data_IF_619595365270
#
_entry.id   IF_619595365270
#
_cell.length_a   1.000
_cell.length_b   1.000
_cell.length_c   1.000
_cell.angle_alpha   90.00
_cell.angle_beta   90.00
_cell.angle_gamma   90.00
#
_symmetry.space_group_name_H-M   'P 1'
#
loop_
_entity.id
_entity.type
_entity.pdbx_description
1 polymer ?
#
# COMPACT_ATOMS: atom_id res chain seq x y z
N UNK A 1 31.23 -7.49 4.32
CA UNK A 1 31.97 -6.40 3.84
C UNK A 1 31.67 -5.26 3.81
N UNK A 2 32.48 -4.03 4.66
CA UNK A 2 32.27 -2.72 4.56
C UNK A 2 33.20 -2.08 3.70
N UNK A 3 32.72 -1.45 2.99
CA UNK A 3 33.39 0.03 2.55
C UNK A 3 32.91 -0.15 0.84
N UNK A 4 31.90 0.95 1.19
CA UNK A 4 32.42 1.99 0.15
C UNK A 4 31.11 3.20 -0.19
N UNK A 5 31.23 4.63 0.61
CA UNK A 5 30.10 5.25 0.26
C UNK A 5 30.82 6.49 0.92
N UNK A 6 31.95 7.16 -0.09
CA UNK A 6 32.55 8.23 -0.47
C UNK A 6 32.49 8.67 -2.03
N UNK A 7 31.98 9.22 -2.59
CA UNK A 7 32.38 9.70 -3.84
C UNK A 7 31.25 10.67 -4.54
N UNK A 8 30.13 11.04 -3.64
CA UNK A 8 29.37 11.82 -4.77
C UNK A 8 28.79 12.86 -4.26
N UNK A 9 29.49 13.83 -3.19
CA UNK A 9 29.21 15.57 -2.92
C UNK A 9 30.34 16.44 -2.75
N UNK A 10 30.96 16.31 -4.06
CA UNK A 10 31.85 17.45 -4.49
C UNK A 10 30.89 18.11 -5.39
N UNK A 11 30.49 19.66 -5.02
CA UNK A 11 30.32 20.13 -6.12
C UNK A 11 28.17 20.72 -5.98
N UNK A 12 28.02 21.76 -5.63
CA UNK A 12 27.41 22.86 -5.39
C UNK A 12 26.77 23.18 -4.06
N UNK A 13 27.75 24.57 -4.44
CA UNK A 13 27.10 25.48 -2.86
C UNK A 13 25.97 25.99 -2.09
N UNK A 14 25.71 26.20 -1.24
CA UNK A 14 24.82 27.54 -1.27
C UNK A 14 23.34 27.14 -0.83
N UNK A 15 22.54 25.66 -0.53
CA UNK A 15 21.23 25.25 -0.04
C UNK A 15 21.76 24.48 1.55
N UNK A 16 20.67 25.07 2.22
CA UNK A 16 20.87 24.70 3.25
C UNK A 16 20.15 23.02 3.08
N UNK A 17 21.26 21.88 3.62
CA UNK A 17 21.58 20.63 3.31
C UNK A 17 20.53 20.30 4.90
N UNK A 18 19.52 19.89 4.50
CA UNK A 18 18.66 18.93 5.39
C UNK A 18 19.64 17.97 5.45
N UNK A 19 20.55 17.60 6.49
CA UNK A 19 21.69 16.66 6.83
C UNK A 19 21.01 15.67 7.40
N UNK A 20 20.32 14.30 6.75
CA UNK A 20 19.62 13.16 7.59
C UNK A 20 21.17 12.63 7.47
N UNK A 21 21.71 13.11 8.66
CA UNK A 21 22.81 12.67 9.59
C UNK A 21 22.30 11.76 10.35
N UNK A 22 22.37 10.23 9.69
CA UNK A 22 22.38 8.93 10.63
C UNK A 22 21.96 8.58 11.80
N UNK A 23 20.41 7.88 12.14
CA UNK A 23 19.84 7.45 12.86
C UNK A 23 19.16 6.30 12.24
N UNK A 24 20.27 5.59 11.50
CA UNK A 24 19.74 4.33 11.08
C UNK A 24 20.84 3.16 11.29
N UNK A 25 21.31 3.53 12.50
CA UNK A 25 22.41 1.97 13.12
C UNK A 25 21.47 1.44 13.90
N UNK A 26 20.86 0.43 12.91
CA UNK A 26 19.93 -0.65 13.76
C UNK A 26 18.39 -0.52 13.07
N UNK A 27 18.32 -0.61 11.98
CA UNK A 27 17.28 -0.85 11.32
C UNK A 27 17.02 -2.02 10.98
N UNK A 28 16.35 -3.38 11.30
CA UNK A 28 16.17 -4.75 11.02
C UNK A 28 15.67 -4.92 9.80
N UNK A 29 16.62 -6.01 9.44
CA UNK A 29 16.41 -6.31 7.80
C UNK A 29 15.13 -7.01 8.00
N UNK A 30 13.65 -6.52 6.90
CA UNK A 30 13.12 -7.36 6.70
C UNK A 30 13.02 -8.13 5.26
N UNK A 31 11.52 -8.88 5.27
CA UNK A 31 11.32 -9.07 3.40
C UNK A 31 9.74 -8.14 3.47
N UNK A 32 10.29 -7.51 2.54
CA UNK A 32 8.90 -6.88 2.20
C UNK A 32 8.46 -7.40 1.00
N UNK A 33 7.08 -7.50 0.82
CA UNK A 33 6.09 -7.52 -0.53
C UNK A 33 5.15 -6.56 -0.59
N UNK A 34 5.89 -5.65 -1.78
CA UNK A 34 4.91 -4.74 -1.91
C UNK A 34 3.55 -5.16 -3.27
N UNK A 35 2.80 -4.44 -3.02
CA UNK A 35 1.61 -4.89 -4.18
C UNK A 35 1.05 -3.60 -4.20
N UNK A 36 0.54 -3.20 -5.53
CA UNK A 36 -0.66 -2.16 -5.80
C UNK A 36 -1.73 -2.17 -5.89
N UNK A 37 -2.64 -1.63 -5.44
CA UNK A 37 -4.03 -1.67 -5.63
C UNK A 37 -4.86 -0.30 -6.05
N UNK A 38 -4.48 0.09 -7.53
CA UNK A 38 -4.81 0.74 -8.20
C UNK A 38 -6.59 1.16 -8.40
N UNK A 39 -6.98 1.12 -7.12
CA UNK A 39 -8.70 1.24 -6.70
C UNK A 39 -9.13 2.45 -6.52
N UNK A 40 -10.52 2.88 -7.09
CA UNK A 40 -11.18 4.56 -7.04
C UNK A 40 -12.38 4.36 -7.08
N UNK A 41 -13.05 3.13 -6.73
CA UNK A 41 -14.07 2.84 -6.49
C UNK A 41 -15.08 3.20 -5.39
N UNK A 42 -13.82 3.24 -4.21
CA UNK A 42 -14.42 3.63 -2.73
C UNK A 42 -15.02 5.60 -2.92
N UNK A 43 -14.48 5.64 -3.19
CA UNK A 43 -14.91 7.46 -3.43
C UNK A 43 -15.90 8.24 -4.88
N UNK A 44 -16.50 9.37 -4.37
CA UNK A 44 -17.02 9.74 -5.65
C UNK A 44 -16.25 10.88 -6.26
N UNK A 45 -16.16 11.40 -7.77
CA UNK A 45 -15.23 11.48 -9.04
C UNK A 45 -13.79 11.14 -8.53
N UNK A 46 -13.42 10.57 -9.32
CA UNK A 46 -11.45 10.98 -9.84
C UNK A 46 -10.95 9.58 -9.99
N UNK A 47 -10.72 9.65 -10.81
CA UNK A 47 -9.93 8.32 -11.38
C UNK A 47 -8.29 8.57 -10.88
N UNK A 48 -7.77 9.64 -10.40
CA UNK A 48 -6.64 9.95 -9.79
C UNK A 48 -6.34 8.87 -8.87
N UNK A 49 -6.80 8.60 -7.69
CA UNK A 49 -5.83 7.67 -6.62
C UNK A 49 -6.06 6.49 -7.56
N UNK A 50 -6.06 6.02 -7.92
CA UNK A 50 -5.84 4.82 -9.45
C UNK A 50 -4.42 4.45 -10.14
N UNK A 51 -4.15 6.01 -10.17
CA UNK A 51 -2.40 5.95 -10.54
C UNK A 51 -1.75 5.97 -9.22
N UNK A 52 -2.32 5.95 -8.10
CA UNK A 52 -1.52 6.23 -6.82
C UNK A 52 -0.11 5.47 -6.76
N UNK A 53 -0.84 4.04 -7.10
CA UNK A 53 0.54 2.82 -6.84
C UNK A 53 1.89 2.99 -8.08
N UNK A 54 1.53 3.41 -9.13
CA UNK A 54 1.82 3.66 -10.24
C UNK A 54 3.51 4.97 -10.19
N UNK A 55 2.68 5.90 -9.72
CA UNK A 55 3.43 7.01 -9.35
C UNK A 55 4.18 7.24 -8.24
N UNK A 56 3.78 6.34 -6.93
CA UNK A 56 4.54 5.85 -5.70
C UNK A 56 5.90 4.86 -6.08
N UNK A 57 5.36 3.81 -7.27
CA UNK A 57 6.52 3.50 -7.77
C UNK A 57 7.54 4.30 -8.73
N UNK A 58 7.34 4.98 -9.59
CA UNK A 58 8.08 6.22 -10.20
C UNK A 58 8.81 7.12 -9.20
N UNK A 59 8.23 7.68 -8.13
CA UNK A 59 8.53 8.19 -7.44
C UNK A 59 9.90 7.30 -6.75
N UNK A 60 9.93 6.08 -6.79
CA UNK A 60 11.44 5.39 -6.25
C UNK A 60 11.30 4.95 -4.99
N UNK A 61 10.22 4.61 -4.29
CA UNK A 61 9.92 4.27 -3.31
C UNK A 61 10.28 2.87 -2.86
N UNK A 62 10.39 1.65 -3.71
CA UNK A 62 10.83 0.59 -4.01
C UNK A 62 12.55 0.72 -3.72
N UNK A 63 13.29 1.52 -4.47
CA UNK A 63 14.61 1.66 -4.07
C UNK A 63 14.67 2.34 -3.12
N UNK A 64 14.26 3.07 -2.08
CA UNK A 64 14.60 3.74 -1.09
C UNK A 64 14.27 2.56 -0.03
N UNK A 65 12.82 1.77 -0.09
CA UNK A 65 13.39 0.29 0.80
C UNK A 65 14.83 -0.22 0.79
N UNK A 66 15.28 -0.67 -0.50
CA UNK A 66 16.30 -1.21 -0.77
C UNK A 66 17.36 -0.44 -0.23
N UNK A 67 17.87 0.54 -0.48
CA UNK A 67 18.35 1.33 -0.06
C UNK A 67 18.75 1.16 2.04
N UNK A 68 17.60 1.13 2.31
CA UNK A 68 17.27 1.09 3.89
C UNK A 68 18.28 -0.36 4.41
N UNK A 69 18.64 -1.35 3.50
CA UNK A 69 18.55 -2.86 3.79
C UNK A 69 17.78 -3.78 3.71
N UNK A 70 16.58 -3.49 3.29
CA UNK A 70 15.09 -4.58 3.22
C UNK A 70 15.42 -5.15 1.74
N UNK A 71 14.86 -6.62 2.06
CA UNK A 71 15.12 -7.71 1.45
C UNK A 71 13.35 -7.40 0.26
N UNK A 72 13.06 -6.14 -0.54
CA UNK A 72 11.91 -6.24 -1.32
C UNK A 72 11.81 -6.93 -2.63
N UNK A 73 10.41 -7.28 -2.87
CA UNK A 73 9.88 -7.84 -3.54
C UNK A 73 8.42 -7.10 -4.22
N UNK A 74 8.52 -6.64 -5.31
CA UNK A 74 7.59 -5.97 -6.18
C UNK A 74 6.24 -7.02 -6.63
N UNK A 75 5.22 -7.69 -6.36
CA UNK A 75 4.06 -8.39 -6.91
C UNK A 75 3.24 -7.68 -8.08
N UNK A 76 3.66 -6.69 -8.22
CA UNK A 76 2.93 -5.78 -9.18
C UNK A 76 1.48 -5.15 -8.81
N UNK A 77 0.52 -5.20 -9.56
CA UNK A 77 -0.69 -4.55 -8.93
C UNK A 77 -2.14 -5.44 -9.48
N UNK A 78 -3.24 -5.94 -7.93
CA UNK A 78 -4.14 -6.53 -8.33
C UNK A 78 -4.69 -6.17 -9.17
N UNK A 79 -5.35 -6.66 -9.98
CA UNK A 79 -6.72 -6.62 -10.76
C UNK A 79 -7.99 -6.77 -10.18
N UNK A 80 -8.86 -5.78 -9.67
CA UNK A 80 -10.08 -5.41 -8.97
C UNK A 80 -11.11 -5.12 -9.91
N UNK A 81 -10.84 -5.50 -11.14
CA UNK A 81 -12.00 -5.60 -12.96
C UNK A 81 -12.45 -6.79 -12.42
N UNK A 82 -12.01 -8.03 -12.34
CA UNK A 82 -12.47 -9.28 -12.81
C UNK A 82 -14.00 -9.42 -12.42
N UNK A 83 -14.81 -9.00 -11.83
CA UNK A 83 -15.84 -8.82 -11.63
C UNK A 83 -16.60 -7.70 -12.46
N UNK A 84 -17.51 -7.54 -13.69
CA UNK A 84 -18.21 -6.77 -13.71
C UNK A 84 -20.14 -7.42 -12.94
N UNK A 85 -19.82 -6.88 -11.82
CA UNK A 85 -21.06 -6.77 -11.03
C UNK A 85 -22.59 -6.56 -11.96
N UNK A 86 -23.77 -6.38 -12.18
CA UNK A 86 -24.60 -6.03 -13.10
C UNK A 86 -24.51 -4.55 -12.30
N UNK A 87 -24.50 -3.04 -13.20
CA UNK A 87 -24.53 -1.95 -12.60
C UNK A 87 -26.08 -1.70 -11.91
N UNK A 88 -25.73 -1.28 -10.92
CA UNK A 88 -26.94 -1.09 -10.22
C UNK A 88 -27.63 -1.31 -9.66
N UNK A 89 -27.29 -2.94 -9.23
CA UNK A 89 -28.21 -3.83 -8.05
C UNK A 89 -27.13 -4.01 -7.30
N UNK A 90 -27.26 -3.37 -5.63
CA UNK A 90 -26.92 -3.52 -4.56
C UNK A 90 -27.92 -4.64 -3.76
N UNK A 91 -27.35 -6.00 -3.53
CA UNK A 91 -28.25 -6.80 -2.93
C UNK A 91 -28.61 -6.40 -1.77
N UNK A 92 -28.27 -5.38 -0.94
CA UNK A 92 -28.85 -4.97 0.43
C UNK A 92 -29.44 -4.20 0.71
N UNK A 93 -29.66 -3.30 -0.81
CA UNK A 93 -30.88 -2.27 -0.72
C UNK A 93 -29.86 -1.10 -0.11
N UNK A 94 -28.57 -0.84 -0.17
CA UNK A 94 -28.41 0.55 1.03
C UNK A 94 -27.78 1.93 0.24
N UNK A 95 -27.84 2.93 0.58
CA UNK A 95 -27.08 3.83 -0.33
C UNK A 95 -25.48 3.97 -0.55
N UNK A 96 -25.18 3.06 -0.53
CA UNK A 96 -23.64 2.88 -0.66
C UNK A 96 -23.24 2.50 -2.24
N UNK A 97 -22.62 3.72 -3.02
CA UNK A 97 -22.05 3.57 -4.37
C UNK A 97 -21.25 2.07 -4.82
N UNK A 98 -21.14 1.73 -5.74
CA UNK A 98 -20.24 1.08 -6.10
C UNK A 98 -19.70 -0.42 -5.44
N UNK A 99 -20.93 -0.73 -4.29
CA UNK A 99 -20.37 -1.50 -3.17
C UNK A 99 -19.86 -3.27 -3.58
N UNK A 100 -20.65 -3.49 -4.79
CA UNK A 100 -19.80 -5.21 -4.96
C UNK A 100 -18.66 -4.83 -5.58
N UNK A 101 -18.09 -3.66 -6.36
CA UNK A 101 -16.87 -3.28 -6.72
C UNK A 101 -15.68 -3.23 -5.58
N UNK A 102 -16.52 -2.55 -4.61
CA UNK A 102 -15.77 -2.18 -3.49
C UNK A 102 -15.42 -3.74 -2.50
N UNK A 103 -16.37 -4.21 -2.54
CA UNK A 103 -16.62 -5.75 -1.68
C UNK A 103 -15.34 -6.55 -2.70
N UNK A 104 -15.29 -6.87 -4.05
CA UNK A 104 -14.80 -7.80 -4.74
C UNK A 104 -12.84 -7.44 -4.50
N UNK A 105 -12.84 -6.03 -4.90
CA UNK A 105 -11.78 -5.54 -4.79
C UNK A 105 -10.88 -6.19 -3.27
N UNK A 106 -11.54 -6.06 -2.43
CA UNK A 106 -11.20 -6.23 -0.57
C UNK A 106 -11.18 -7.50 -1.26
N UNK A 107 -11.93 -8.32 -1.78
CA UNK A 107 -11.79 -9.92 -1.71
C UNK A 107 -10.35 -10.21 -2.34
N UNK A 108 -9.73 -9.97 -3.69
CA UNK A 108 -8.63 -10.16 -3.95
C UNK A 108 -7.55 -9.43 -3.24
N UNK A 109 -7.83 -8.08 -2.43
CA UNK A 109 -6.50 -7.84 -1.90
C UNK A 109 -6.12 -8.47 -0.40
N UNK A 110 -7.32 -8.93 -0.19
CA UNK A 110 -7.23 -10.11 1.38
C UNK A 110 -6.97 -11.30 1.25
N UNK A 111 -6.84 -12.27 -0.26
CA UNK A 111 -6.28 -12.75 -1.03
C UNK A 111 -4.55 -12.86 -1.00
N UNK A 112 -4.78 -11.63 -1.48
CA UNK A 112 -3.56 -11.38 -2.46
C UNK A 112 -2.49 -11.15 -1.18
N UNK A 113 -3.17 -10.43 -0.09
CA UNK A 113 -1.97 -9.82 1.06
C UNK A 113 -1.23 -11.19 1.39
N UNK A 114 -2.68 -12.18 1.98
CA UNK A 114 -2.54 -13.47 2.92
C UNK A 114 -1.44 -14.08 2.01
N UNK A 115 -1.22 -14.74 0.55
CA UNK A 115 -0.31 -14.86 -0.44
C UNK A 115 1.32 -14.73 0.24
N UNK A 116 1.04 -12.96 0.07
CA UNK A 116 2.45 -12.68 0.56
C UNK A 116 3.11 -12.90 1.91
N UNK A 117 2.02 -12.79 2.73
CA UNK A 117 2.39 -13.12 4.20
C UNK A 117 2.81 -14.20 4.33
N UNK A 118 2.44 -15.09 3.69
CA UNK A 118 2.78 -16.53 3.89
C UNK A 118 4.31 -16.75 3.59
N UNK A 119 4.86 -16.31 2.64
CA UNK A 119 6.62 -16.15 2.39
C UNK A 119 7.22 -15.67 3.85
N UNK A 120 6.66 -15.33 4.92
CA UNK A 120 7.10 -14.71 6.22
C UNK A 120 7.42 -13.19 6.05
N UNK A 121 6.77 -12.37 4.83
CA UNK A 121 6.75 -10.95 4.28
C UNK A 121 6.19 -10.04 5.26
N UNK A 122 6.76 -8.99 4.79
CA UNK A 122 6.09 -7.76 5.74
C UNK A 122 4.77 -6.80 4.40
N UNK A 123 3.87 -6.60 4.39
CA UNK A 123 3.10 -6.34 3.45
C UNK A 123 3.24 -4.93 3.71
N UNK A 124 3.69 -4.51 2.71
CA UNK A 124 3.32 -2.90 1.80
C UNK A 124 2.08 -2.52 0.87
N UNK A 125 1.09 -2.15 1.03
CA UNK A 125 -0.03 -1.90 -0.12
C UNK A 125 0.12 -0.53 -0.53
N UNK A 126 0.53 -0.21 -2.27
CA UNK A 126 0.44 1.20 -2.24
C UNK A 126 -1.34 0.96 -2.81
N UNK A 127 -1.86 1.90 -2.24
CA UNK A 127 -3.27 1.92 -2.36
C UNK A 127 -3.36 3.20 -3.42
N UNK A 128 -5.04 2.75 -3.39
CA UNK A 128 -5.89 4.14 -4.16
C UNK A 128 -6.85 4.79 -3.27
N UNK A 129 -7.91 4.71 -3.55
CA UNK A 129 -8.89 5.19 -2.33
C UNK A 129 -8.60 4.50 -0.98
N UNK A 130 -8.94 5.22 0.16
CA UNK A 130 -8.75 4.19 1.86
C UNK A 130 -9.99 2.79 1.70
N UNK A 131 -10.85 2.74 0.83
CA UNK A 131 -11.65 1.67 1.19
C UNK A 131 -10.82 0.30 0.86
N UNK A 132 -9.86 0.08 0.12
CA UNK A 132 -8.92 -0.97 0.18
C UNK A 132 -7.98 -1.65 2.00
N UNK A 133 -8.07 -0.46 2.67
CA UNK A 133 -7.97 -0.86 3.96
C UNK A 133 -8.85 -2.22 4.39
N UNK A 134 -10.06 -2.63 4.35
CA UNK A 134 -10.86 -3.85 4.79
C UNK A 134 -10.19 -5.17 4.39
N UNK A 135 -9.79 -5.09 3.01
CA UNK A 135 -8.86 -5.94 2.75
C UNK A 135 -7.93 -6.41 3.25
N UNK A 136 -7.37 -5.57 3.58
CA UNK A 136 -5.79 -5.22 4.16
C UNK A 136 -5.78 -6.12 5.80
N UNK A 137 -6.62 -5.38 5.95
CA UNK A 137 -7.20 -5.83 8.08
C UNK A 137 -7.92 -7.38 8.02
N UNK A 138 -8.66 -7.48 6.82
CA UNK A 138 -9.12 -9.01 6.67
C UNK A 138 -8.15 -10.03 6.56
N UNK A 139 -7.32 -9.46 5.39
CA UNK A 139 -5.79 -10.38 5.68
C UNK A 139 -4.86 -10.52 6.50
N UNK A 140 -4.84 -9.54 7.15
CA UNK A 140 -3.98 -9.61 8.65
C UNK A 140 -4.48 -10.39 9.47
N UNK A 141 -5.88 -10.31 9.84
CA UNK A 141 -6.69 -10.66 11.22
C UNK A 141 -6.31 -12.65 10.76
N UNK A 142 -6.86 -12.63 9.67
CA UNK A 142 -7.68 -13.95 8.92
C UNK A 142 -5.52 -14.99 8.81
N UNK A 143 -4.27 -13.80 9.12
CA UNK A 143 -3.31 -15.02 8.81
C UNK A 143 -2.48 -14.58 10.29
N UNK A 144 -2.88 -14.09 11.28
CA UNK A 144 -2.27 -13.66 12.55
C UNK A 144 -3.16 -13.71 13.45
N UNK A 145 -4.22 -13.46 13.58
CA UNK A 145 -5.23 -13.32 14.69
C UNK A 145 -5.19 -12.03 14.92
N UNK A 146 -4.92 -11.71 16.18
CA UNK A 146 -5.47 -10.12 16.91
C UNK A 146 -4.41 -9.15 16.03
N UNK A 147 -5.33 -8.15 15.97
CA UNK A 147 -4.21 -7.07 15.56
C UNK A 147 -4.72 -5.88 16.30
N UNK A 148 -3.25 -4.80 16.74
CA UNK A 148 -3.63 -3.66 16.59
C UNK A 148 -3.55 -2.78 15.47
N UNK A 149 -4.54 -1.93 15.37
CA UNK A 149 -4.38 -1.07 13.86
C UNK A 149 -4.09 0.79 14.86
N UNK A 150 -3.23 1.21 13.94
CA UNK A 150 -2.59 2.64 13.63
C UNK A 150 -3.24 3.17 12.92
N UNK A 151 -4.63 4.53 12.95
CA UNK A 151 -4.52 4.85 11.26
C UNK A 151 -4.54 6.11 11.85
N UNK A 152 -4.05 6.71 10.86
CA UNK A 152 -3.37 8.04 10.40
C UNK A 152 -4.07 9.15 9.19
N UNK A 153 -5.20 9.68 9.50
CA UNK A 153 -6.10 9.71 8.35
C UNK A 153 -6.34 11.44 9.17
N UNK A 154 -6.71 12.53 8.20
CA UNK A 154 -7.64 13.28 9.03
C UNK A 154 -9.08 13.18 8.77
N UNK A 155 -9.74 12.44 8.14
CA UNK A 155 -10.82 11.60 8.52
C UNK A 155 -10.78 9.82 9.48
N UNK A 156 -12.24 10.01 9.94
CA UNK A 156 -11.96 8.76 10.95
C UNK A 156 -12.16 7.80 10.28
N UNK A 157 -13.29 7.72 9.15
CA UNK A 157 -13.44 6.88 8.02
C UNK A 157 -14.03 5.73 8.77
N UNK A 158 -15.16 6.11 9.36
CA UNK A 158 -15.91 5.26 10.77
C UNK A 158 -17.75 5.44 10.03
N UNK A 159 -17.79 5.91 8.98
CA UNK A 159 -19.13 6.06 8.83
C UNK A 159 -20.36 4.89 8.60
N UNK A 160 -21.29 4.59 8.35
CA UNK A 160 -21.98 3.51 8.56
C UNK A 160 -22.85 3.98 7.35
N UNK A 161 -22.85 2.70 6.67
CA UNK A 161 -24.61 2.79 4.99
C UNK A 161 -25.70 2.96 5.64
#
# INVERSE_FOLDING_TARGET
MRTHFKSLLKGLGGVNKISFRTVYADIPSYKIGVVGVPFSKGQANDEGVGRGPEILRKGGILQELVELGHNVRDFGDINCEELASVPGQDPLQTKMKDLAEVAECNHQVSKKVREIMADGSKVLVLGGDHSVVVGTVDAHIRTKGDLGLIYVDAHADLNTA
#
